data_IF_888107071967
#
_entry.id   IF_888107071967
#
_cell.length_a   1.000
_cell.length_b   1.000
_cell.length_c   1.000
_cell.angle_alpha   90.00
_cell.angle_beta   90.00
_cell.angle_gamma   90.00
#
_symmetry.space_group_name_H-M   'P 1'
#
loop_
_entity.id
_entity.type
_entity.pdbx_description
1 polymer ?
#
# COMPACT_ATOMS: atom_id res chain seq x y z
N UNK A 1 2.79 -4.43 11.25
CA UNK A 1 3.51 -3.40 10.73
C UNK A 1 2.95 -2.10 10.41
N UNK A 2 3.20 -0.89 10.68
CA UNK A 2 3.01 0.18 10.36
C UNK A 2 3.12 0.58 8.59
N UNK A 3 2.19 0.75 7.67
CA UNK A 3 2.10 1.24 6.14
C UNK A 3 1.88 2.45 6.19
N UNK A 4 2.84 2.70 5.50
CA UNK A 4 2.66 4.13 5.16
C UNK A 4 2.73 5.69 6.02
N UNK A 5 3.00 6.47 5.21
CA UNK A 5 3.50 7.71 5.92
C UNK A 5 2.15 8.58 6.63
N UNK A 6 1.85 8.81 7.75
CA UNK A 6 1.22 9.49 8.34
C UNK A 6 0.91 10.81 8.05
N UNK A 7 0.37 11.92 8.16
CA UNK A 7 0.14 13.50 8.09
C UNK A 7 1.10 13.88 9.81
N UNK A 8 1.85 15.02 9.09
CA UNK A 8 2.57 15.79 10.13
C UNK A 8 1.87 15.67 11.46
N UNK A 9 2.40 15.02 12.77
CA UNK A 9 1.24 15.98 13.92
C UNK A 9 0.41 14.51 14.25
N UNK A 10 0.14 13.34 13.39
CA UNK A 10 -0.94 12.37 13.58
C UNK A 10 -0.35 11.46 14.34
N UNK A 11 -1.29 11.50 15.47
CA UNK A 11 -1.02 10.44 16.62
C UNK A 11 -2.29 9.46 16.39
N UNK A 12 -1.74 8.37 17.32
CA UNK A 12 -2.45 7.04 16.95
C UNK A 12 -2.34 6.56 18.67
N UNK A 13 -3.86 6.26 19.04
CA UNK A 13 -3.58 5.65 20.29
C UNK A 13 -3.83 4.25 20.21
N UNK A 14 -2.88 3.52 21.07
CA UNK A 14 -2.47 2.17 21.16
C UNK A 14 -3.02 1.15 23.09
N UNK A 15 -3.23 0.15 22.74
CA UNK A 15 -4.15 -0.51 23.59
C UNK A 15 -2.64 -0.84 24.40
N UNK A 16 -1.68 -0.43 25.28
CA UNK A 16 -0.66 -0.68 25.86
C UNK A 16 -0.91 -1.94 26.33
N UNK A 17 -1.95 -2.55 26.90
CA UNK A 17 -2.02 -3.59 27.70
C UNK A 17 -2.21 -4.93 26.90
N UNK A 18 -2.95 -4.57 25.62
CA UNK A 18 -3.00 -6.01 24.42
C UNK A 18 -1.76 -6.02 23.80
N UNK A 19 -0.87 -5.08 23.40
CA UNK A 19 0.95 -4.91 23.36
C UNK A 19 1.21 -5.90 24.28
N UNK A 20 1.22 -5.43 25.45
CA UNK A 20 2.34 -6.37 26.63
C UNK A 20 1.60 -7.84 26.40
N UNK A 21 0.34 -8.06 26.41
CA UNK A 21 -0.51 -9.36 26.73
C UNK A 21 0.28 -10.04 25.37
N UNK A 22 -0.09 -9.54 24.55
CA UNK A 22 0.02 -10.77 23.49
C UNK A 22 1.45 -10.34 22.63
N UNK A 23 2.89 -9.46 23.52
CA UNK A 23 3.85 -9.33 23.12
C UNK A 23 4.35 -8.93 21.56
N UNK A 24 2.98 -8.12 21.05
CA UNK A 24 3.23 -7.42 20.12
C UNK A 24 4.50 -6.32 19.60
N UNK A 25 5.24 -6.71 18.80
CA UNK A 25 6.05 -6.02 18.11
C UNK A 25 5.82 -5.07 17.23
N UNK A 26 5.59 -3.50 17.21
CA UNK A 26 5.43 -2.17 16.10
C UNK A 26 6.90 -2.17 15.05
N UNK A 27 6.75 -2.69 13.95
CA UNK A 27 7.63 -2.06 13.29
C UNK A 27 6.67 -0.99 11.85
N UNK A 28 7.83 0.15 11.81
CA UNK A 28 7.86 1.03 10.40
C UNK A 28 9.18 0.85 9.47
N UNK A 29 8.28 1.33 8.40
CA UNK A 29 9.49 1.34 7.07
C UNK A 29 9.05 2.62 6.05
N UNK A 30 10.00 2.76 5.95
CA UNK A 30 10.30 4.17 5.53
C UNK A 30 11.09 4.37 4.23
N UNK A 31 10.33 4.46 2.55
CA UNK A 31 11.06 3.99 1.16
C UNK A 31 11.48 3.31 0.95
N UNK A 32 11.89 2.50 -0.27
CA UNK A 32 12.69 1.74 -0.60
C UNK A 32 13.95 1.70 -1.33
N UNK A 33 14.92 0.74 -1.21
CA UNK A 33 15.64 0.66 -1.66
C UNK A 33 16.03 0.25 -3.24
N UNK A 34 17.06 1.03 -4.02
CA UNK A 34 16.71 -0.46 -5.10
C UNK A 34 16.57 -1.41 -5.02
N UNK A 35 17.62 -2.38 -4.34
CA UNK A 35 17.16 -4.00 -3.98
C UNK A 35 16.18 -4.39 -3.26
N UNK A 36 15.12 -3.37 -2.78
CA UNK A 36 13.61 -3.51 -2.55
C UNK A 36 13.05 -3.80 -3.13
N UNK A 37 13.49 -2.99 -4.47
CA UNK A 37 12.92 -2.91 -5.49
C UNK A 37 12.97 -3.96 -6.70
N UNK A 38 14.23 -4.94 -6.29
CA UNK A 38 14.81 -6.08 -6.99
C UNK A 38 14.04 -7.16 -6.68
N UNK A 39 14.15 -7.11 -5.32
CA UNK A 39 13.43 -8.54 -4.88
C UNK A 39 11.90 -8.97 -4.88
N UNK A 40 11.24 -7.24 -5.01
CA UNK A 40 9.77 -7.25 -4.82
C UNK A 40 9.83 -7.81 -6.80
N UNK A 41 10.15 -7.39 -7.49
CA UNK A 41 10.69 -7.86 -8.97
C UNK A 41 10.50 -9.31 -8.98
N UNK A 42 11.51 -9.81 -8.60
CA UNK A 42 11.65 -11.09 -8.43
C UNK A 42 10.52 -11.90 -7.36
N UNK A 43 10.12 -11.74 -6.79
CA UNK A 43 8.98 -12.02 -6.43
C UNK A 43 7.58 -12.61 -6.86
N UNK A 44 7.33 -11.28 -7.93
CA UNK A 44 6.38 -11.12 -8.73
C UNK A 44 6.75 -11.77 -9.94
N UNK A 45 7.83 -11.63 -10.65
CA UNK A 45 8.04 -12.75 -11.58
C UNK A 45 8.29 -14.43 -11.63
N UNK A 46 8.80 -14.48 -10.79
CA UNK A 46 8.79 -15.98 -10.30
C UNK A 46 7.50 -16.83 -9.28
N UNK A 47 6.38 -15.79 -9.32
CA UNK A 47 4.89 -16.15 -8.82
C UNK A 47 4.77 -16.35 -7.26
N UNK A 48 6.17 -16.01 -6.52
CA UNK A 48 6.01 -15.98 -5.18
C UNK A 48 4.93 -15.46 -4.36
N UNK A 49 4.44 -14.53 -4.57
CA UNK A 49 3.15 -13.61 -4.72
C UNK A 49 2.19 -13.38 -5.92
N UNK A 50 0.55 -13.07 -5.75
CA UNK A 50 0.18 -12.30 -6.21
C UNK A 50 -0.51 -11.35 -5.93
N UNK A 51 0.17 -9.99 -7.33
CA UNK A 51 -0.44 -8.86 -6.75
C UNK A 51 -1.24 -8.20 -7.75
N UNK A 52 -1.97 -8.92 -8.49
CA UNK A 52 -2.64 -8.95 -9.90
C UNK A 52 -3.60 -8.73 -8.93
N UNK A 53 -4.31 -9.42 -7.87
CA UNK A 53 -6.11 -9.23 -6.63
C UNK A 53 -5.82 -7.61 -6.13
N UNK A 54 -4.72 -7.58 -6.02
CA UNK A 54 -4.70 -5.73 -5.29
C UNK A 54 -5.30 -4.66 -6.42
N UNK A 55 -4.80 -5.05 -7.38
CA UNK A 55 -5.48 -4.19 -8.49
C UNK A 55 -6.87 -3.87 -8.69
N UNK A 56 -7.73 -3.38 -8.43
CA UNK A 56 -9.01 -3.13 -8.31
C UNK A 56 -9.47 -2.36 -9.00
N UNK A 57 -9.16 -1.22 -9.67
CA UNK A 57 -9.66 -0.49 -10.75
C UNK A 57 -8.82 -0.42 -11.78
N UNK A 58 -8.95 0.15 -12.84
CA UNK A 58 -7.84 0.24 -13.99
C UNK A 58 -8.89 1.45 -14.84
N UNK A 59 -8.03 2.69 -15.12
CA UNK A 59 -8.47 3.65 -16.19
C UNK A 59 -7.37 3.67 -17.24
N UNK A 60 -7.88 4.86 -18.25
CA UNK A 60 -6.95 5.22 -19.23
C UNK A 60 -6.44 6.26 -18.76
N UNK A 61 -5.05 6.72 -18.99
CA UNK A 61 -4.74 7.94 -19.35
C UNK A 61 -5.56 9.27 -19.57
N UNK A 62 -6.89 9.22 -20.55
CA UNK A 62 -7.70 9.55 -20.60
C UNK A 62 -8.79 10.62 -19.30
N UNK A 63 -8.93 9.40 -18.62
CA UNK A 63 -9.72 9.28 -17.22
C UNK A 63 -9.08 9.12 -15.91
N UNK A 64 -7.71 10.28 -16.48
CA UNK A 64 -7.01 10.14 -14.94
C UNK A 64 -7.67 10.91 -13.84
N UNK A 65 -8.43 11.70 -14.15
CA UNK A 65 -9.05 12.86 -13.21
C UNK A 65 -10.12 11.62 -12.43
N UNK A 66 -10.61 11.06 -13.19
CA UNK A 66 -11.72 9.67 -11.93
C UNK A 66 -10.65 8.96 -11.80
N UNK A 67 -9.29 8.17 -12.33
CA UNK A 67 -8.95 7.48 -11.36
C UNK A 67 -8.28 8.30 -10.55
N UNK A 68 -7.96 9.61 -9.81
CA UNK A 68 -7.40 10.33 -8.50
C UNK A 68 -8.72 10.18 -7.86
N UNK A 69 -9.57 10.43 -8.36
CA UNK A 69 -10.91 10.70 -7.56
C UNK A 69 -11.32 9.07 -7.09
N UNK A 70 -11.25 8.11 -7.57
CA UNK A 70 -11.62 7.34 -7.06
C UNK A 70 -10.51 6.54 -6.04
N UNK A 71 -9.41 7.22 -6.20
CA UNK A 71 -8.07 6.37 -5.40
C UNK A 71 -8.57 7.33 -4.02
N UNK A 72 -9.24 8.60 -4.18
CA UNK A 72 -9.12 9.57 -2.96
C UNK A 72 -10.71 9.45 -2.14
N UNK A 73 -11.79 8.78 -2.52
CA UNK A 73 -12.72 8.61 -2.35
C UNK A 73 -12.43 6.70 -1.51
N UNK A 74 -11.87 6.26 -2.05
CA UNK A 74 -11.80 4.82 -1.52
C UNK A 74 -12.93 4.27 -1.59
N UNK A 75 -13.44 3.87 -2.08
CA UNK A 75 -14.92 3.23 -2.57
C UNK A 75 -13.90 1.99 -2.53
N UNK A 76 -14.25 1.11 -2.20
CA UNK A 76 -13.95 -0.49 -2.20
C UNK A 76 -12.39 -0.40 -3.48
N UNK A 77 -11.55 0.49 -3.74
CA UNK A 77 -10.08 0.88 -3.79
C UNK A 77 -9.69 0.03 -3.53
N UNK A 78 -8.58 -0.86 -4.12
CA UNK A 78 -6.91 -0.67 -3.04
C UNK A 78 -5.84 -0.50 -3.72
N UNK A 79 -6.23 -0.82 -5.45
CA UNK A 79 -4.91 -0.41 -6.07
C UNK A 79 -5.60 0.07 -7.20
N UNK A 80 -5.63 1.15 -7.19
CA UNK A 80 -6.31 2.29 -9.04
C UNK A 80 -4.74 2.04 -9.70
N UNK A 81 -5.12 2.06 -10.93
CA UNK A 81 -3.97 2.24 -11.94
C UNK A 81 -4.44 3.23 -13.72
N UNK A 82 -3.71 3.96 -13.57
CA UNK A 82 -3.69 4.52 -15.15
C UNK A 82 -2.75 3.93 -15.80
N UNK A 83 -3.34 3.39 -17.37
CA UNK A 83 -2.49 2.39 -17.88
C UNK A 83 -2.69 3.40 -19.01
N UNK A 84 -1.52 3.45 -20.19
CA UNK A 84 -0.67 3.84 -21.33
C UNK A 84 -1.79 4.02 -22.35
N UNK A 85 -3.09 3.06 -22.35
CA UNK A 85 -3.53 3.32 -23.48
C UNK A 85 -5.49 3.24 -23.52
#
# INVERSE_FOLDING_TARGET
MLFGQPRKDSLCEIDMSQVYSKEITIHTTYAASNEDIRIAIDLIQNHSINVKNLVTHKFSIKDSKEAFECAIKNNNSIKVMITGA
#
